data_IF_645843841134
#
_entry.id   IF_645843841134
#
_cell.length_a   1.000
_cell.length_b   1.000
_cell.length_c   1.000
_cell.angle_alpha   90.00
_cell.angle_beta   90.00
_cell.angle_gamma   90.00
#
_symmetry.space_group_name_H-M   'P 1'
#
loop_
_entity.id
_entity.type
_entity.pdbx_description
1 polymer ?
#
# COMPACT_ATOMS: atom_id res chain seq x y z
N UNK A 1 -45.11 28.65 46.82
CA UNK A 1 -44.85 29.77 45.67
C UNK A 1 -43.34 28.88 45.01
N UNK A 2 -43.14 28.59 43.85
CA UNK A 2 -41.65 28.01 43.65
C UNK A 2 -42.13 28.31 42.10
N UNK A 3 -41.46 29.35 41.68
CA UNK A 3 -40.96 30.00 40.18
C UNK A 3 -40.60 28.97 39.15
N UNK A 4 -40.64 28.55 38.10
CA UNK A 4 -40.24 27.66 37.45
C UNK A 4 -39.10 28.98 36.34
N UNK A 5 -38.30 28.98 36.28
CA UNK A 5 -37.38 29.84 35.12
C UNK A 5 -37.02 29.01 34.31
N UNK A 6 -37.96 29.07 33.45
CA UNK A 6 -37.75 28.14 32.15
C UNK A 6 -36.69 29.10 31.12
N UNK A 7 -35.08 28.88 30.75
CA UNK A 7 -33.85 29.19 29.92
C UNK A 7 -34.01 28.23 28.65
N UNK A 8 -34.18 29.07 27.48
CA UNK A 8 -34.11 28.66 26.37
C UNK A 8 -32.79 28.97 25.77
N UNK A 9 -31.78 28.60 25.44
CA UNK A 9 -30.83 28.30 24.96
C UNK A 9 -30.58 28.45 23.42
N UNK A 10 -30.70 29.44 22.84
CA UNK A 10 -30.69 29.13 21.03
C UNK A 10 -29.13 29.26 21.02
N UNK A 11 -28.37 28.41 20.62
CA UNK A 11 -27.06 28.13 20.29
C UNK A 11 -27.06 29.00 18.49
N UNK A 12 -26.08 30.03 18.26
CA UNK A 12 -26.03 30.59 16.80
C UNK A 12 -24.49 29.48 16.57
N UNK A 13 -24.36 28.98 15.61
CA UNK A 13 -22.97 28.85 15.21
C UNK A 13 -22.55 30.07 14.37
N UNK A 14 -21.55 30.78 15.03
CA UNK A 14 -20.50 31.51 14.31
C UNK A 14 -19.64 30.60 12.68
N UNK A 15 -20.17 31.38 12.15
CA UNK A 15 -19.91 30.53 11.02
C UNK A 15 -18.29 31.67 10.41
N UNK A 16 -16.88 31.39 10.69
CA UNK A 16 -15.49 32.03 10.73
C UNK A 16 -15.89 32.87 9.19
N UNK A 17 -15.97 34.03 9.31
CA UNK A 17 -15.00 35.02 8.54
C UNK A 17 -14.09 34.65 6.90
N UNK A 18 -14.59 34.51 6.29
CA UNK A 18 -13.44 34.06 5.22
C UNK A 18 -12.64 35.36 4.90
N UNK A 19 -10.99 34.78 5.00
CA UNK A 19 -9.53 35.31 4.57
C UNK A 19 -10.17 36.07 3.46
N UNK A 20 -10.07 37.40 2.65
CA UNK A 20 -9.98 38.21 1.78
C UNK A 20 -8.27 38.12 1.21
N UNK A 21 -7.82 37.99 0.26
CA UNK A 21 -6.71 38.28 -0.66
C UNK A 21 -6.42 39.47 0.25
N UNK A 22 -4.76 39.93 0.26
CA UNK A 22 -4.58 41.21 0.25
C UNK A 22 -3.25 41.60 -0.30
N UNK A 23 -3.24 42.67 -1.62
CA UNK A 23 -2.73 42.65 -2.72
C UNK A 23 -1.90 43.91 -2.12
N UNK A 24 -1.30 44.26 -1.50
CA UNK A 24 0.02 45.39 -1.22
C UNK A 24 0.85 45.72 -2.25
N UNK A 25 0.17 46.46 -3.32
CA UNK A 25 1.18 47.05 -4.17
C UNK A 25 1.58 48.73 -3.17
N UNK A 26 2.96 48.43 -3.70
CA UNK A 26 4.29 50.17 -3.12
C UNK A 26 5.03 50.25 -4.26
N UNK A 27 5.34 51.51 -5.46
CA UNK A 27 6.05 51.06 -6.06
C UNK A 27 7.57 51.35 -6.52
N UNK A 28 7.83 50.85 -7.68
CA UNK A 28 9.31 50.40 -7.97
C UNK A 28 10.00 52.48 -7.82
N UNK A 29 11.38 52.21 -7.71
CA UNK A 29 11.67 53.37 -8.92
C UNK A 29 12.93 52.10 -9.64
N UNK A 30 13.30 51.76 -10.86
CA UNK A 30 13.88 51.64 -11.58
C UNK A 30 15.55 52.07 -11.86
N UNK A 31 16.49 51.67 -11.59
CA UNK A 31 17.79 51.71 -12.44
C UNK A 31 18.83 50.50 -12.53
N UNK A 32 18.48 50.70 -13.52
CA UNK A 32 19.81 50.34 -14.79
C UNK A 32 20.39 48.83 -15.07
N UNK A 33 20.42 48.13 -15.92
CA UNK A 33 21.01 46.94 -16.26
C UNK A 33 22.44 47.58 -16.66
N UNK A 34 23.39 46.84 -15.90
CA UNK A 34 24.77 47.00 -16.25
C UNK A 34 25.46 45.23 -16.32
N UNK A 35 25.34 45.08 -17.51
CA UNK A 35 26.57 43.90 -18.09
C UNK A 35 27.71 43.59 -17.31
N UNK A 36 27.76 43.31 -16.35
CA UNK A 36 29.13 43.02 -16.45
C UNK A 36 29.31 41.36 -15.93
N UNK A 37 30.08 40.75 -16.87
CA UNK A 37 30.94 39.87 -17.17
C UNK A 37 30.88 38.35 -16.47
N UNK A 38 29.77 37.35 -16.62
CA UNK A 38 29.92 36.29 -15.96
C UNK A 38 31.81 35.68 -16.67
N UNK A 39 32.56 36.35 -15.91
CA UNK A 39 33.82 35.54 -15.44
C UNK A 39 33.50 34.06 -16.03
N UNK A 40 34.26 33.68 -16.66
CA UNK A 40 33.87 31.85 -17.04
C UNK A 40 35.49 31.46 -16.53
N UNK A 41 35.93 31.21 -15.10
CA UNK A 41 36.74 30.72 -14.20
C UNK A 41 36.56 29.44 -14.97
N UNK A 42 37.53 29.01 -15.71
CA UNK A 42 37.92 27.83 -15.74
C UNK A 42 37.75 26.48 -15.20
N UNK A 43 36.72 25.88 -14.95
CA UNK A 43 36.48 24.63 -14.60
C UNK A 43 38.04 23.86 -13.96
N UNK A 44 38.28 24.27 -12.74
CA UNK A 44 39.30 23.83 -12.31
C UNK A 44 39.29 21.93 -12.54
N UNK A 45 40.62 21.39 -13.24
CA UNK A 45 40.54 20.22 -13.64
C UNK A 45 40.39 18.67 -12.89
N UNK A 46 39.17 18.79 -12.26
CA UNK A 46 38.09 17.41 -11.84
C UNK A 46 37.56 17.01 -13.33
N UNK A 47 38.17 15.64 -13.35
CA UNK A 47 36.93 15.29 -14.26
C UNK A 47 35.91 14.78 -13.80
N UNK A 48 34.90 14.87 -14.63
CA UNK A 48 33.69 14.75 -14.31
C UNK A 48 33.63 13.11 -13.65
N UNK A 49 32.84 13.63 -12.50
CA UNK A 49 32.14 12.61 -11.55
C UNK A 49 31.91 11.55 -12.66
N UNK A 50 31.37 10.20 -11.90
CA UNK A 50 30.61 8.83 -12.52
C UNK A 50 29.16 9.11 -12.65
N UNK A 51 29.29 10.01 -11.63
CA UNK A 51 27.83 10.32 -10.93
C UNK A 51 27.46 11.80 -10.52
N UNK A 52 26.63 12.50 -11.53
CA UNK A 52 26.76 14.21 -10.87
C UNK A 52 25.88 14.37 -9.81
N UNK A 53 25.98 14.59 -8.71
CA UNK A 53 25.00 14.62 -7.55
C UNK A 53 25.18 16.16 -7.01
N UNK A 54 24.17 16.69 -7.27
CA UNK A 54 23.46 17.93 -7.06
C UNK A 54 23.45 18.32 -5.13
N UNK A 55 23.91 19.39 -4.33
CA UNK A 55 24.00 20.13 -3.64
C UNK A 55 22.99 19.87 -2.75
N UNK A 56 21.97 19.95 -3.52
CA UNK A 56 20.56 19.66 -2.92
C UNK A 56 19.36 18.26 -2.90
N UNK A 57 20.55 17.37 -3.59
CA UNK A 57 19.46 16.04 -4.31
C UNK A 57 19.39 15.35 -3.15
N UNK A 58 18.42 15.00 -1.83
CA UNK A 58 18.59 14.29 -1.39
C UNK A 58 17.83 12.69 -2.08
N UNK A 59 18.77 12.31 -2.15
CA UNK A 59 18.72 10.56 -2.77
C UNK A 59 18.51 9.98 -1.94
N UNK A 60 17.06 8.93 -1.97
CA UNK A 60 16.79 7.76 -1.49
C UNK A 60 17.61 6.31 -2.21
N UNK A 61 18.80 5.76 -1.16
CA UNK A 61 19.45 4.51 -1.71
C UNK A 61 18.24 3.39 -2.22
N UNK A 62 17.41 3.21 -3.32
CA UNK A 62 16.81 1.95 -3.60
C UNK A 62 17.96 0.72 -3.68
N UNK A 63 18.77 0.10 -2.96
CA UNK A 63 19.40 -1.21 -2.96
C UNK A 63 18.02 -2.22 -3.50
N UNK A 64 18.32 -2.79 -4.30
CA UNK A 64 17.37 -4.60 -4.41
C UNK A 64 18.14 -5.55 -4.02
N UNK A 65 17.34 -6.12 -3.23
CA UNK A 65 17.70 -7.35 -2.33
C UNK A 65 18.55 -8.27 -3.40
N UNK A 66 19.39 -8.43 -3.55
CA UNK A 66 20.09 -9.59 -4.54
C UNK A 66 20.18 -10.88 -3.74
N UNK A 67 19.87 -11.34 -2.40
CA UNK A 67 19.62 -12.25 -1.87
C UNK A 67 18.90 -13.29 -2.43
N UNK A 68 19.16 -14.26 -3.17
CA UNK A 68 18.15 -15.27 -3.72
C UNK A 68 18.06 -16.66 -2.76
N UNK A 69 16.70 -17.28 -2.15
CA UNK A 69 16.11 -18.05 -1.32
C UNK A 69 15.76 -18.95 -2.41
N UNK A 70 16.74 -20.75 -1.82
CA UNK A 70 16.36 -21.94 -2.55
C UNK A 70 15.72 -22.36 -1.77
N UNK A 71 15.18 -23.51 -2.16
CA UNK A 71 14.27 -24.68 -1.32
C UNK A 71 14.33 -25.54 -2.10
N UNK A 72 15.01 -26.76 -1.32
CA UNK A 72 15.01 -28.22 -1.70
C UNK A 72 14.18 -29.28 -1.26
N UNK A 73 13.75 -30.23 -1.44
CA UNK A 73 13.23 -31.25 -0.85
C UNK A 73 13.84 -32.45 -0.73
N UNK A 74 13.89 -33.12 0.30
CA UNK A 74 14.85 -34.30 0.70
C UNK A 74 14.15 -35.09 0.87
N UNK A 75 13.69 -36.44 -0.29
CA UNK A 75 12.62 -37.73 -0.13
C UNK A 75 12.84 -38.71 1.51
N UNK A 76 14.35 -38.28 1.67
CA UNK A 76 14.69 -39.60 2.96
C UNK A 76 14.59 -39.31 4.09
N UNK A 77 14.95 -37.65 4.45
CA UNK A 77 14.60 -37.27 5.50
C UNK A 77 13.20 -36.46 5.63
N UNK A 78 12.17 -36.13 4.83
CA UNK A 78 10.92 -35.98 4.60
C UNK A 78 11.05 -33.91 4.63
N UNK A 79 12.18 -33.87 4.95
CA UNK A 79 12.30 -31.98 5.59
C UNK A 79 12.69 -31.26 4.20
N UNK A 80 12.56 -30.22 4.27
CA UNK A 80 12.79 -28.82 3.31
C UNK A 80 14.28 -28.60 3.85
N UNK A 81 14.93 -28.02 2.81
CA UNK A 81 16.15 -27.52 3.26
C UNK A 81 16.09 -25.64 2.24
N UNK A 82 16.05 -24.94 2.88
CA UNK A 82 16.28 -23.17 2.59
C UNK A 82 17.77 -22.83 3.22
N UNK A 83 18.19 -22.95 1.67
CA UNK A 83 19.56 -22.12 1.55
C UNK A 83 19.24 -20.38 0.75
N UNK A 84 20.30 -19.57 1.56
CA UNK A 84 20.02 -18.32 1.15
C UNK A 84 21.53 -18.26 0.17
N UNK A 85 21.40 -17.89 -0.74
CA UNK A 85 22.66 -17.16 -1.71
C UNK A 85 22.29 -16.21 -2.12
N UNK A 86 23.98 -15.28 -2.43
CA UNK A 86 24.40 -13.86 -3.13
C UNK A 86 25.04 -14.51 -4.13
N UNK A 87 24.59 -14.01 -5.58
CA UNK A 87 25.08 -15.10 -6.46
C UNK A 87 25.34 -16.00 -6.62
N UNK A 88 26.70 -16.36 -6.41
CA UNK A 88 26.96 -17.88 -6.33
C UNK A 88 27.59 -18.49 -5.18
N UNK A 89 27.36 -17.21 -3.97
CA UNK A 89 28.11 -17.52 -2.74
C UNK A 89 27.15 -17.95 -1.67
N UNK A 90 26.79 -19.30 -0.28
CA UNK A 90 25.96 -19.07 0.07
C UNK A 90 25.95 -18.20 1.61
N UNK A 91 25.50 -17.60 2.14
CA UNK A 91 25.68 -16.75 3.37
C UNK A 91 25.10 -17.38 4.41
N UNK A 92 24.43 -18.46 4.74
CA UNK A 92 23.87 -18.75 5.93
C UNK A 92 23.55 -20.11 5.19
N UNK A 93 24.11 -21.05 6.82
CA UNK A 93 23.73 -21.86 6.90
C UNK A 93 22.23 -22.68 6.73
N UNK A 94 22.29 -23.83 5.84
CA UNK A 94 20.73 -24.15 5.10
C UNK A 94 20.22 -24.28 6.69
N UNK A 95 18.68 -23.88 6.81
CA UNK A 95 17.74 -24.07 7.35
C UNK A 95 16.81 -25.35 7.32
N UNK A 96 16.60 -25.86 8.13
CA UNK A 96 15.75 -27.47 7.88
C UNK A 96 13.89 -27.35 8.40
N UNK A 97 13.44 -27.66 7.33
CA UNK A 97 11.40 -27.46 7.68
C UNK A 97 11.25 -28.96 7.11
N UNK A 98 9.97 -29.16 8.63
CA UNK A 98 9.40 -30.32 8.12
C UNK A 98 8.17 -30.01 7.02
N UNK A 99 7.39 -30.26 7.13
CA UNK A 99 6.03 -30.34 5.90
C UNK A 99 5.28 -29.16 5.99
N UNK A 100 5.14 -29.53 7.65
CA UNK A 100 3.68 -28.44 8.35
C UNK A 100 4.81 -27.35 7.99
N UNK A 101 5.89 -27.34 8.43
CA UNK A 101 6.42 -25.41 8.81
C UNK A 101 6.39 -24.83 7.45
N UNK A 102 6.61 -26.15 6.79
CA UNK A 102 6.98 -24.97 5.07
C UNK A 102 5.96 -24.81 4.66
N UNK A 103 4.66 -25.52 4.95
CA UNK A 103 3.27 -25.10 4.04
C UNK A 103 2.87 -23.49 5.08
N UNK A 104 3.25 -23.54 6.55
CA UNK A 104 2.92 -22.38 7.34
C UNK A 104 4.36 -21.28 6.71
N UNK A 105 5.07 -21.38 6.13
CA UNK A 105 5.80 -20.93 5.88
C UNK A 105 5.52 -20.18 4.45
N UNK A 106 5.18 -21.13 3.74
CA UNK A 106 4.76 -20.77 2.37
C UNK A 106 3.93 -19.91 2.32
N UNK A 107 2.52 -20.39 3.11
CA UNK A 107 1.62 -19.29 3.26
C UNK A 107 1.29 -17.84 3.64
N UNK A 108 2.20 -17.53 4.80
CA UNK A 108 2.59 -16.04 5.34
C UNK A 108 3.66 -16.00 3.91
N UNK A 109 4.27 -16.24 3.43
CA UNK A 109 5.08 -15.69 2.39
C UNK A 109 4.35 -15.10 0.92
N UNK A 110 2.64 -15.94 0.76
CA UNK A 110 2.10 -15.49 -0.18
C UNK A 110 1.03 -14.77 0.12
N UNK A 111 1.13 -14.50 1.52
CA UNK A 111 0.10 -13.56 2.01
C UNK A 111 1.03 -12.21 1.96
N UNK A 112 2.07 -12.06 2.66
CA UNK A 112 3.09 -10.98 2.38
C UNK A 112 3.30 -10.56 1.13
N UNK A 113 3.76 -11.38 0.46
CA UNK A 113 3.22 -10.66 -1.40
C UNK A 113 2.88 -10.43 -1.90
N UNK A 114 1.24 -11.00 -1.66
CA UNK A 114 -0.30 -10.15 -1.78
C UNK A 114 -0.46 -8.87 -1.67
N UNK A 115 0.17 -8.69 -0.05
CA UNK A 115 0.00 -7.62 0.28
C UNK A 115 0.63 -6.77 -0.03
N UNK A 116 1.98 -6.92 -0.13
CA UNK A 116 3.12 -5.87 -1.36
C UNK A 116 2.42 -5.46 -2.39
N UNK A 117 2.01 -6.23 -3.48
CA UNK A 117 1.90 -5.92 -4.60
C UNK A 117 0.28 -5.02 -4.63
N UNK A 118 -0.07 -5.33 -3.71
CA UNK A 118 -2.04 -4.50 -3.31
C UNK A 118 -0.78 -2.87 -3.06
N UNK A 119 0.09 -3.11 -2.30
CA UNK A 119 0.17 -1.53 -1.55
C UNK A 119 1.28 -1.09 -2.78
N UNK A 120 1.80 -1.66 -3.29
CA UNK A 120 2.70 -1.08 -4.49
C UNK A 120 1.86 -0.69 -5.67
N UNK A 121 0.97 -1.11 -6.28
CA UNK A 121 0.14 -0.80 -7.06
C UNK A 121 -1.49 0.16 -6.84
N UNK A 122 -1.62 0.50 -5.24
CA UNK A 122 -2.48 1.40 -4.43
C UNK A 122 -1.25 2.85 -4.01
N UNK A 123 -0.19 2.77 -4.23
CA UNK A 123 0.85 4.02 -3.94
C UNK A 123 1.13 4.33 -5.53
N UNK A 124 0.71 3.64 -6.59
CA UNK A 124 0.83 4.39 -8.07
C UNK A 124 3.03 4.57 -7.55
N UNK A 125 3.44 3.86 -7.52
CA UNK A 125 4.69 3.44 -7.14
C UNK A 125 5.51 2.60 -8.46
N UNK A 126 4.18 1.41 -8.80
CA UNK A 126 4.30 0.21 -9.69
C UNK A 126 4.25 1.06 -11.10
N UNK A 127 5.76 0.62 -11.98
CA UNK A 127 5.24 1.04 -13.06
C UNK A 127 4.70 0.48 -14.01
N UNK A 128 3.78 -0.10 -13.51
CA UNK A 128 2.43 -1.10 -14.43
C UNK A 128 1.08 -0.81 -14.29
N UNK A 129 0.93 -0.02 -15.13
CA UNK A 129 -0.63 0.91 -15.03
C UNK A 129 -2.18 -0.39 -14.94
N UNK A 130 -1.67 -1.25 -15.15
CA UNK A 130 -2.80 -1.85 -15.48
C UNK A 130 -3.04 -2.90 -13.85
N UNK A 131 -1.91 -3.05 -13.17
CA UNK A 131 -2.49 -3.56 -11.76
C UNK A 131 -3.01 -2.09 -10.90
N UNK A 132 -2.48 -1.19 -11.28
CA UNK A 132 -3.44 0.19 -10.46
C UNK A 132 -4.49 0.82 -10.53
N UNK A 133 -5.14 -0.53 -12.25
CA UNK A 133 -6.68 -0.46 -12.78
C UNK A 133 -7.40 -1.05 -11.99
N UNK A 134 -6.72 -2.49 -11.14
CA UNK A 134 -7.81 -3.67 -10.73
C UNK A 134 -8.14 -3.23 -9.52
N UNK A 135 -7.66 -2.16 -8.64
CA UNK A 135 -7.75 -1.55 -7.46
C UNK A 135 -8.14 -0.16 -7.08
N UNK A 136 -9.15 0.52 -8.27
CA UNK A 136 -9.94 1.40 -7.92
C UNK A 136 -11.66 1.25 -8.16
N UNK A 137 -12.20 1.64 -7.28
CA UNK A 137 -13.67 1.31 -7.44
C UNK A 137 -14.16 1.76 -8.86
N UNK A 138 -13.25 2.92 -9.63
CA UNK A 138 -13.54 3.44 -10.59
C UNK A 138 -13.13 2.15 -11.79
N UNK A 139 -13.85 1.29 -12.40
CA UNK A 139 -13.18 0.25 -12.98
C UNK A 139 -13.34 0.97 -14.46
N UNK A 140 -11.80 1.10 -15.33
CA UNK A 140 -12.20 1.38 -17.03
C UNK A 140 -12.01 0.32 -17.72
N UNK A 141 -13.13 -0.35 -18.28
CA UNK A 141 -13.50 -1.40 -18.98
C UNK A 141 -13.49 -0.53 -20.66
N UNK A 142 -12.13 -1.17 -21.42
CA UNK A 142 -12.36 -0.76 -22.28
C UNK A 142 -12.77 -2.15 -23.30
N UNK A 143 -14.04 -2.16 -23.60
CA UNK A 143 -14.78 -3.39 -24.48
C UNK A 143 -15.75 -2.57 -24.75
N UNK A 144 -15.65 -2.41 -26.39
CA UNK A 144 -16.88 -1.63 -27.02
C UNK A 144 -18.05 -2.35 -27.24
N UNK A 145 -18.14 -3.74 -26.35
CA UNK A 145 -19.37 -4.16 -26.00
C UNK A 145 -20.28 -3.55 -24.77
N UNK A 146 -19.23 -3.34 -23.82
CA UNK A 146 -19.51 -2.51 -23.12
C UNK A 146 -20.12 -0.90 -22.90
N UNK A 147 -19.45 -0.43 -23.70
CA UNK A 147 -19.55 1.11 -24.49
C UNK A 147 -21.32 0.84 -24.72
N UNK A 148 -21.73 -0.16 -26.05
CA UNK A 148 -22.82 -0.61 -26.42
C UNK A 148 -23.89 -0.33 -25.54
N UNK A 149 -23.58 -1.25 -24.47
CA UNK A 149 -25.16 -1.56 -23.87
C UNK A 149 -25.45 -0.64 -22.39
N UNK A 150 -24.31 0.00 -22.22
CA UNK A 150 -24.12 0.78 -20.68
C UNK A 150 -24.35 2.01 -21.40
N UNK A 151 -23.41 2.92 -22.67
CA UNK A 151 -23.76 4.16 -23.10
C UNK A 151 -22.18 5.10 -22.63
N UNK A 152 -21.11 4.73 -22.21
CA UNK A 152 -19.78 5.14 -21.59
C UNK A 152 -19.26 4.49 -21.18
N UNK A 153 -17.96 4.92 -21.14
CA UNK A 153 -16.48 4.14 -20.91
C UNK A 153 -16.14 4.49 -19.12
N UNK A 154 -16.85 5.11 -18.46
CA UNK A 154 -16.84 5.56 -17.19
C UNK A 154 -17.85 5.04 -15.89
N UNK A 155 -17.82 4.13 -15.65
CA UNK A 155 -19.22 4.01 -14.11
C UNK A 155 -18.59 4.25 -12.74
N UNK A 156 -19.40 5.43 -12.81
CA UNK A 156 -19.54 6.07 -11.33
C UNK A 156 -20.26 5.46 -10.84
N UNK A 157 -19.72 4.45 -9.49
CA UNK A 157 -20.59 3.82 -8.66
C UNK A 157 -20.92 4.36 -7.37
N UNK A 158 -21.61 5.24 -7.24
CA UNK A 158 -21.85 5.68 -5.72
C UNK A 158 -22.50 5.09 -4.63
N UNK A 159 -21.95 3.70 -3.98
CA UNK A 159 -22.54 3.37 -2.92
C UNK A 159 -23.30 4.07 -1.90
N UNK A 160 -24.62 4.32 -1.89
CA UNK A 160 -25.15 5.38 -0.75
C UNK A 160 -25.74 3.95 0.44
N UNK A 161 -25.44 4.31 1.58
CA UNK A 161 -25.83 3.04 2.45
C UNK A 161 -24.44 2.85 3.49
N UNK A 162 -24.89 1.99 4.48
CA UNK A 162 -24.49 1.21 5.65
C UNK A 162 -24.05 -0.22 5.35
N UNK A 163 -23.16 -1.20 5.28
CA UNK A 163 -23.09 -2.41 5.39
C UNK A 163 -22.61 -3.19 6.71
N UNK A 164 -23.19 -3.51 7.23
CA UNK A 164 -22.79 -4.10 9.00
C UNK A 164 -23.15 -5.23 8.08
N UNK A 165 -21.97 -6.02 8.31
CA UNK A 165 -21.01 -7.44 8.15
C UNK A 165 -20.65 -8.03 8.98
N UNK A 166 -21.24 -8.72 9.72
CA UNK A 166 -21.20 -9.73 10.73
C UNK A 166 -20.57 -11.13 10.30
N UNK A 167 -19.04 -10.74 11.36
CA UNK A 167 -18.36 -12.44 10.45
C UNK A 167 -17.73 -12.70 12.26
N UNK A 168 -18.54 -14.55 12.06
CA UNK A 168 -18.21 -14.96 13.29
C UNK A 168 -17.85 -16.75 12.93
N UNK A 169 -17.37 -16.84 14.10
CA UNK A 169 -16.35 -18.72 14.12
C UNK A 169 -16.92 -19.20 14.92
N UNK A 170 -18.25 -20.47 14.63
CA UNK A 170 -18.33 -21.40 15.90
C UNK A 170 -17.25 -22.54 15.73
N UNK A 171 -16.76 -23.12 16.58
CA UNK A 171 -16.05 -24.24 16.54
C UNK A 171 -16.26 -24.40 17.94
N UNK A 172 -16.98 -25.45 18.03
CA UNK A 172 -17.52 -26.52 18.89
C UNK A 172 -16.63 -28.20 18.39
N UNK A 173 -16.65 -28.79 20.09
CA UNK A 173 -15.87 -30.31 20.43
C UNK A 173 -16.65 -30.73 21.59
N UNK A 174 -17.01 -31.76 20.68
CA UNK A 174 -17.87 -32.42 21.45
C UNK A 174 -16.59 -33.94 22.31
N UNK A 175 -16.67 -33.87 23.65
CA UNK A 175 -15.70 -34.94 23.89
C UNK A 175 -16.31 -36.33 24.11
N UNK A 176 -17.86 -36.88 23.09
CA UNK A 176 -18.34 -38.16 23.51
C UNK A 176 -17.56 -39.08 22.10
N UNK A 177 -17.15 -40.00 23.32
CA UNK A 177 -15.92 -41.39 22.24
C UNK A 177 -16.67 -42.02 21.57
N UNK A 178 -18.16 -42.20 21.67
CA UNK A 178 -18.62 -42.72 20.52
C UNK A 178 -18.59 -42.29 19.25
N UNK A 179 -18.32 -41.15 19.07
CA UNK A 179 -18.86 -39.94 17.81
C UNK A 179 -17.30 -40.37 17.64
N UNK A 180 -16.96 -40.41 15.94
CA UNK A 180 -15.79 -40.48 15.13
C UNK A 180 -15.00 -39.06 15.69
N UNK A 181 -13.58 -39.07 15.22
CA UNK A 181 -12.99 -37.98 15.91
C UNK A 181 -13.39 -36.91 14.77
N UNK A 182 -13.54 -37.37 13.36
CA UNK A 182 -13.99 -36.65 12.63
C UNK A 182 -14.77 -35.37 12.84
N UNK A 183 -16.44 -35.96 13.93
CA UNK A 183 -17.03 -35.42 14.10
C UNK A 183 -17.53 -35.21 15.29
N UNK A 184 -16.11 -35.04 15.90
CA UNK A 184 -16.21 -34.12 17.25
C UNK A 184 -15.47 -32.92 17.17
N UNK A 185 -15.18 -32.39 15.91
CA UNK A 185 -15.02 -31.23 16.14
C UNK A 185 -15.89 -30.61 15.12
N UNK A 186 -16.35 -29.45 14.96
CA UNK A 186 -16.93 -28.81 14.35
C UNK A 186 -16.56 -27.26 14.00
N UNK A 187 -16.20 -26.70 12.72
CA UNK A 187 -16.27 -25.13 12.89
C UNK A 187 -16.51 -24.65 11.68
N UNK A 188 -17.65 -23.96 12.14
CA UNK A 188 -18.56 -23.01 11.17
C UNK A 188 -18.49 -21.85 11.14
N UNK A 189 -17.79 -21.29 10.01
CA UNK A 189 -18.32 -19.74 9.39
C UNK A 189 -19.87 -19.34 9.20
N UNK A 190 -19.92 -18.56 10.40
CA UNK A 190 -20.91 -17.18 10.37
C UNK A 190 -21.12 -16.15 9.59
N UNK A 191 -21.16 -15.45 8.78
CA UNK A 191 -21.60 -14.78 7.71
C UNK A 191 -23.32 -13.67 8.02
N UNK A 192 -23.48 -12.95 8.81
CA UNK A 192 -24.97 -12.49 9.22
C UNK A 192 -24.88 -11.49 8.51
N UNK A 193 -25.78 -11.48 7.39
CA UNK A 193 -25.87 -9.58 6.45
C UNK A 193 -26.85 -8.56 7.46
#
# INVERSE_FOLDING_TARGET
MFALFSASIKCYAQIPPAATKKTDTVPTPEKKVADTAIDTLKNDSIPDLPYDFKRFQKGSLYLNNLMESEIIYDPESKQYIMAQKIGDYYIKHPSYMSQKEYKDYRLNKDIYQYFKEKVNAVSGRSKDTDAQRNLLPKYYIKSGLFKNIFGGNTIEVNPQGSVLTKMGILYQKVENPQLSERNRQSTTFDFAK
#
